data_IF_214373320657
#
_entry.id   IF_214373320657
#
_cell.length_a   1.000
_cell.length_b   1.000
_cell.length_c   1.000
_cell.angle_alpha   90.00
_cell.angle_beta   90.00
_cell.angle_gamma   90.00
#
_symmetry.space_group_name_H-M   'P 1'
#
loop_
_entity.id
_entity.type
_entity.pdbx_description
1 polymer ?
#
# COMPACT_ATOMS: atom_id res chain seq x y z
N UNK A 1 32.19 -9.70 -6.77
CA UNK A 1 32.76 -11.22 -6.07
C UNK A 1 33.56 -11.90 -7.00
N UNK A 2 34.94 -12.20 -7.31
CA UNK A 2 35.92 -12.57 -7.85
C UNK A 2 36.02 -13.81 -6.86
N UNK A 3 35.83 -14.94 -7.72
CA UNK A 3 36.28 -16.24 -7.01
C UNK A 3 37.60 -16.46 -7.00
N UNK A 4 38.04 -16.66 -5.85
CA UNK A 4 39.73 -16.98 -5.85
C UNK A 4 40.21 -18.66 -5.45
N UNK A 5 38.95 -19.00 -5.39
CA UNK A 5 39.50 -20.68 -5.30
C UNK A 5 37.95 -21.24 -5.69
N UNK A 6 38.40 -22.94 -5.96
CA UNK A 6 36.92 -23.41 -6.37
C UNK A 6 36.42 -23.87 -4.91
N UNK A 7 37.07 -24.34 -4.02
CA UNK A 7 36.36 -24.01 -2.51
C UNK A 7 35.59 -22.49 -2.45
N UNK A 8 35.93 -21.62 -2.44
CA UNK A 8 35.34 -20.41 -2.10
C UNK A 8 34.30 -20.33 -3.23
N UNK A 9 33.97 -20.97 -4.29
CA UNK A 9 32.80 -20.81 -5.35
C UNK A 9 32.12 -22.11 -4.84
N UNK A 10 32.37 -23.17 -4.08
CA UNK A 10 31.41 -24.21 -3.41
C UNK A 10 30.84 -23.65 -2.48
N UNK A 11 31.42 -22.62 -1.34
CA UNK A 11 30.99 -21.84 -0.47
C UNK A 11 29.32 -20.84 -0.39
N UNK A 12 30.07 -20.25 -1.86
CA UNK A 12 29.57 -19.03 -1.82
C UNK A 12 27.97 -19.97 -2.54
N UNK A 13 28.14 -20.51 -3.78
CA UNK A 13 26.92 -21.23 -4.60
C UNK A 13 26.07 -22.44 -2.93
N UNK A 14 26.64 -22.97 -2.35
CA UNK A 14 26.04 -23.40 -0.78
C UNK A 14 25.23 -22.06 -0.31
N UNK A 15 25.99 -20.90 -0.04
CA UNK A 15 25.39 -20.00 0.94
C UNK A 15 23.84 -19.47 0.02
N UNK A 16 24.22 -19.70 -1.44
CA UNK A 16 22.84 -19.06 -2.48
C UNK A 16 22.38 -19.85 -2.69
N UNK A 17 22.41 -21.50 -2.74
CA UNK A 17 21.28 -22.48 -2.43
C UNK A 17 20.61 -22.77 -1.39
N UNK A 18 21.11 -22.15 -0.15
CA UNK A 18 20.44 -22.36 1.51
C UNK A 18 19.47 -21.04 1.48
N UNK A 19 19.97 -19.74 0.76
CA UNK A 19 19.02 -18.71 0.87
C UNK A 19 17.50 -18.90 -0.34
N UNK A 20 17.91 -19.30 -1.43
CA UNK A 20 17.04 -19.58 -2.08
C UNK A 20 16.03 -21.03 -1.52
N UNK A 21 16.33 -21.83 -1.01
CA UNK A 21 15.93 -22.67 -0.63
C UNK A 21 15.07 -22.11 0.96
N UNK A 22 15.50 -21.39 1.21
CA UNK A 22 14.92 -20.33 2.49
C UNK A 22 13.48 -19.26 2.03
N UNK A 23 13.81 -18.57 0.68
CA UNK A 23 12.74 -17.98 0.53
C UNK A 23 11.55 -18.67 -0.42
N UNK A 24 11.92 -20.22 -1.10
CA UNK A 24 10.99 -20.81 -1.57
C UNK A 24 10.19 -21.75 -0.76
N UNK A 25 10.76 -22.31 0.62
CA UNK A 25 9.74 -22.96 1.71
C UNK A 25 8.25 -21.70 1.79
N UNK A 26 8.11 -20.41 2.42
CA UNK A 26 7.50 -20.26 3.03
C UNK A 26 6.51 -19.90 1.53
N UNK A 27 6.98 -19.73 -0.07
CA UNK A 27 6.36 -19.38 -1.57
C UNK A 27 5.65 -20.91 -1.13
N UNK A 28 5.75 -22.13 -1.25
CA UNK A 28 5.65 -23.36 -1.24
C UNK A 28 4.49 -23.69 -0.43
N UNK A 29 4.76 -22.91 1.01
CA UNK A 29 3.53 -23.37 2.36
C UNK A 29 2.10 -21.89 1.49
N UNK A 30 2.13 -21.32 0.98
CA UNK A 30 1.90 -20.15 0.94
C UNK A 30 0.89 -20.90 -0.57
N UNK A 31 1.80 -21.20 -1.88
CA UNK A 31 1.13 -22.15 -3.09
C UNK A 31 -0.10 -23.27 -2.21
N UNK A 32 0.63 -23.97 -1.49
CA UNK A 32 -0.34 -25.11 -0.61
C UNK A 32 -1.77 -24.69 -0.15
N UNK A 33 -1.49 -23.51 0.53
CA UNK A 33 -2.92 -23.10 1.23
C UNK A 33 -3.50 -22.41 0.21
N UNK A 34 -3.15 -21.72 -1.04
CA UNK A 34 -3.85 -21.55 -1.73
C UNK A 34 -4.51 -22.27 -2.74
N UNK A 35 -4.01 -23.88 -2.46
CA UNK A 35 -4.57 -25.18 -3.31
C UNK A 35 -5.94 -25.57 -2.30
N UNK A 36 -5.35 -25.81 -1.31
CA UNK A 36 -6.47 -26.10 -0.19
C UNK A 36 -7.51 -25.31 -0.41
N UNK A 37 -7.45 -23.73 0.23
CA UNK A 37 -8.33 -22.91 0.18
C UNK A 37 -9.12 -22.80 -1.16
N UNK A 38 -9.17 -23.66 -2.01
CA UNK A 38 -9.33 -23.11 -3.71
C UNK A 38 -9.00 -21.85 -4.10
N UNK A 39 -8.31 -21.47 -3.54
CA UNK A 39 -8.23 -19.94 -4.00
C UNK A 39 -6.88 -19.59 -4.95
N UNK A 40 -6.68 -20.91 -5.49
CA UNK A 40 -5.12 -20.64 -6.46
C UNK A 40 -5.32 -20.14 -8.03
N UNK A 41 -6.77 -20.36 -8.18
CA UNK A 41 -7.20 -19.73 -9.18
C UNK A 41 -7.53 -18.25 -9.44
N UNK A 42 -8.23 -17.88 -8.45
CA UNK A 42 -8.79 -16.41 -8.11
C UNK A 42 -6.77 -15.62 -8.14
N UNK A 43 -6.20 -16.32 -7.38
CA UNK A 43 -4.46 -15.40 -6.82
C UNK A 43 -4.54 -15.11 -8.39
N UNK A 44 -4.30 -16.35 -9.20
CA UNK A 44 -3.35 -16.69 -10.58
C UNK A 44 -3.94 -14.88 -11.63
N UNK A 45 -5.48 -14.89 -11.23
CA UNK A 45 -6.28 -14.34 -12.03
C UNK A 45 -5.95 -12.66 -11.86
N UNK A 46 -6.07 -12.75 -10.34
CA UNK A 46 -5.77 -11.01 -9.76
C UNK A 46 -4.47 -10.84 -9.64
N UNK A 47 -3.32 -11.39 -8.78
CA UNK A 47 -1.94 -10.80 -8.90
C UNK A 47 -1.21 -11.34 -10.01
N UNK A 48 -1.52 -12.13 -10.90
CA UNK A 48 -0.65 -12.01 -11.95
C UNK A 48 -0.81 -11.66 -13.20
N UNK A 49 -2.07 -12.19 -13.47
CA UNK A 49 -2.95 -12.17 -14.71
C UNK A 49 -3.18 -10.54 -15.00
N UNK A 50 -4.01 -10.16 -13.69
CA UNK A 50 -4.45 -9.05 -13.52
C UNK A 50 -3.99 -7.70 -13.88
N UNK A 51 -2.50 -8.02 -13.69
CA UNK A 51 -1.60 -6.60 -13.52
C UNK A 51 -1.50 -6.33 -15.31
N UNK A 52 -1.92 -6.82 -16.08
CA UNK A 52 -2.31 -6.10 -17.47
C UNK A 52 -3.45 -5.19 -17.87
N UNK A 53 -4.11 -5.31 -16.66
CA UNK A 53 -5.33 -4.99 -17.07
C UNK A 53 -5.19 -3.25 -16.33
N UNK A 54 -4.23 -2.82 -15.59
CA UNK A 54 -3.90 -1.81 -14.73
C UNK A 54 -4.14 -0.73 -15.95
N UNK A 55 -4.82 0.42 -16.41
CA UNK A 55 -4.79 1.28 -17.42
C UNK A 55 -4.56 2.05 -16.43
N UNK A 56 -5.20 2.44 -15.16
CA UNK A 56 -4.89 3.38 -14.51
C UNK A 56 -3.40 3.61 -13.61
N UNK A 57 -2.70 4.31 -14.54
CA UNK A 57 -1.29 4.64 -13.76
C UNK A 57 -1.21 6.18 -13.28
N UNK A 58 -0.44 6.42 -11.88
CA UNK A 58 0.16 7.36 -11.38
C UNK A 58 1.75 7.76 -11.73
N UNK A 59 2.13 8.29 -12.62
CA UNK A 59 3.56 8.61 -12.47
C UNK A 59 4.62 9.00 -11.38
N UNK A 60 5.66 8.29 -11.23
CA UNK A 60 6.52 8.86 -10.28
C UNK A 60 7.04 10.54 -10.22
N UNK A 61 6.50 10.93 -11.71
CA UNK A 61 6.94 12.69 -11.78
C UNK A 61 5.71 13.05 -11.28
N UNK A 62 4.81 12.45 -11.30
CA UNK A 62 3.61 13.33 -10.14
C UNK A 62 3.67 13.61 -8.75
N UNK A 63 4.89 12.96 -8.35
CA UNK A 63 5.33 13.12 -6.65
C UNK A 63 5.84 14.39 -6.73
N UNK A 64 6.80 15.39 -7.72
CA UNK A 64 7.11 16.61 -7.72
C UNK A 64 5.69 17.51 -8.07
N UNK A 65 4.78 17.52 -8.15
CA UNK A 65 3.51 18.01 -7.80
C UNK A 65 2.99 18.02 -6.81
N UNK A 66 2.82 17.19 -5.91
CA UNK A 66 2.61 16.89 -4.39
C UNK A 66 2.58 18.16 -3.79
N UNK A 67 0.98 18.10 -2.89
CA UNK A 67 1.05 19.15 -2.13
C UNK A 67 1.91 19.71 -1.35
N UNK A 68 2.33 18.52 -0.35
CA UNK A 68 3.57 18.40 0.85
C UNK A 68 4.91 18.69 -0.01
N UNK A 69 5.42 19.47 0.55
CA UNK A 69 7.05 19.64 0.42
C UNK A 69 7.64 18.65 1.08
N UNK A 70 7.75 18.27 1.76
CA UNK A 70 8.32 16.69 2.47
C UNK A 70 8.34 15.73 1.71
N UNK A 71 7.07 15.40 0.70
CA UNK A 71 7.33 14.50 -0.50
C UNK A 71 7.74 15.34 -1.94
N UNK A 72 7.99 16.30 -2.12
CA UNK A 72 8.57 16.72 -3.24
C UNK A 72 9.90 16.62 -2.90
N UNK A 73 10.66 16.83 -1.87
CA UNK A 73 11.83 16.70 -1.49
C UNK A 73 12.34 15.38 -1.20
N UNK A 74 11.34 14.03 -0.55
CA UNK A 74 12.01 12.93 -0.49
C UNK A 74 11.91 12.57 -2.06
N UNK A 75 10.62 12.82 -2.87
CA UNK A 75 11.03 12.35 -4.29
C UNK A 75 12.19 12.64 -5.04
N UNK A 76 13.07 13.33 -4.99
CA UNK A 76 14.42 13.97 -5.38
C UNK A 76 15.57 12.99 -4.13
N UNK A 77 15.36 12.89 -3.24
CA UNK A 77 16.40 12.45 -2.51
C UNK A 77 16.55 11.16 -2.39
N UNK A 78 15.41 10.10 -2.43
CA UNK A 78 14.94 9.02 -2.54
C UNK A 78 16.07 8.01 -3.71
N UNK A 79 15.76 8.49 -5.40
CA UNK A 79 16.55 8.27 -6.13
C UNK A 79 18.25 8.61 -6.00
N UNK A 80 18.56 9.72 -5.43
CA UNK A 80 19.89 9.85 -5.39
C UNK A 80 20.68 9.33 -3.95
N UNK A 81 20.01 8.92 -3.01
CA UNK A 81 20.08 7.72 -1.90
C UNK A 81 20.16 6.58 -2.18
N UNK A 82 19.71 6.27 -3.74
CA UNK A 82 20.06 4.76 -4.09
C UNK A 82 21.08 4.88 -5.06
N UNK A 83 21.92 5.75 -5.22
CA UNK A 83 22.80 6.45 -6.24
C UNK A 83 23.77 6.62 -6.08
N UNK A 84 23.84 7.01 -4.48
CA UNK A 84 25.20 7.24 -3.92
C UNK A 84 25.24 5.87 -2.75
N UNK A 85 24.31 5.07 -2.43
CA UNK A 85 24.48 3.64 -1.61
C UNK A 85 25.48 2.97 -3.25
N UNK A 86 25.02 3.35 -4.72
CA UNK A 86 25.76 2.33 -5.52
C UNK A 86 26.83 2.72 -5.99
N UNK A 87 26.72 4.01 -5.61
CA UNK A 87 28.73 4.45 -6.25
C UNK A 87 29.77 4.15 -4.94
N UNK A 88 29.05 4.17 -3.67
CA UNK A 88 30.03 3.79 -2.69
C UNK A 88 30.29 2.43 -2.53
N UNK A 89 29.11 1.55 -2.94
CA UNK A 89 29.36 0.02 -2.94
C UNK A 89 30.64 -0.14 -4.01
N UNK A 90 30.19 -0.02 -5.35
CA UNK A 90 31.32 0.16 -6.44
C UNK A 90 32.75 0.97 -6.29
N UNK A 91 32.54 1.88 -5.69
CA UNK A 91 34.02 2.53 -5.28
C UNK A 91 35.16 1.41 -4.49
N UNK A 92 33.77 1.04 -3.01
CA UNK A 92 34.65 0.11 -1.71
C UNK A 92 35.28 -1.33 -2.73
N UNK A 93 34.56 -2.15 -3.08
CA UNK A 93 35.07 -3.20 -4.46
C UNK A 93 35.57 -2.95 -4.93
N UNK A 94 36.20 -1.88 -5.71
CA UNK A 94 37.10 -1.77 -6.53
C UNK A 94 39.06 -1.80 -5.80
N UNK A 95 38.78 -1.02 -4.63
CA UNK A 95 39.41 -0.97 -3.64
C UNK A 95 39.51 -2.02 -2.53
N UNK A 96 38.89 -3.12 -2.59
CA UNK A 96 38.94 -4.39 -2.34
C UNK A 96 38.64 -4.16 -0.83
N UNK A 97 37.68 -3.15 0.11
CA UNK A 97 37.57 -3.30 1.29
C UNK A 97 36.34 -3.45 1.69
N UNK A 98 36.64 -4.50 2.55
CA UNK A 98 35.51 -4.68 2.88
C UNK A 98 35.25 -4.64 4.68
N UNK A 99 34.05 -3.85 5.39
CA UNK A 99 33.89 -3.82 6.84
C UNK A 99 32.22 -4.21 6.81
N UNK A 100 32.00 -3.50 7.79
CA UNK A 100 30.53 -4.06 8.39
C UNK A 100 29.78 -2.52 7.94
N UNK A 101 30.36 -1.75 8.06
CA UNK A 101 29.71 -0.32 7.09
C UNK A 101 28.92 -1.19 5.43
N UNK A 102 30.18 -1.85 4.66
CA UNK A 102 29.72 -2.30 3.24
C UNK A 102 28.25 -3.23 3.24
N UNK A 103 28.71 -4.05 4.38
CA UNK A 103 27.29 -5.02 4.66
C UNK A 103 26.38 -4.25 4.45
N UNK A 104 26.22 -3.38 5.74
CA UNK A 104 25.17 -2.44 5.87
C UNK A 104 24.23 -1.57 4.98
N UNK A 105 25.34 -1.31 4.10
CA UNK A 105 24.79 -0.66 2.94
C UNK A 105 24.33 -1.30 2.04
N UNK A 106 25.16 -2.56 1.50
CA UNK A 106 24.49 -3.57 0.08
C UNK A 106 23.40 -3.77 0.73
N UNK A 107 22.99 -4.54 1.87
CA UNK A 107 21.64 -4.56 2.70
C UNK A 107 20.79 -3.50 2.29
N UNK A 108 21.03 -2.77 2.89
CA UNK A 108 20.00 -1.08 2.58
C UNK A 108 19.36 -1.11 1.36
N UNK A 109 20.59 -1.20 0.09
CA UNK A 109 20.39 -1.01 -1.06
C UNK A 109 19.93 -2.70 -1.97
N UNK A 110 19.70 -3.20 -1.79
CA UNK A 110 19.08 -4.83 -2.40
C UNK A 110 17.56 -4.95 -1.37
N UNK A 111 17.62 -4.27 0.01
CA UNK A 111 16.31 -4.06 0.42
C UNK A 111 15.50 -3.10 -0.14
N UNK A 112 16.07 -2.02 -0.18
CA UNK A 112 15.86 -0.75 -1.20
C UNK A 112 15.19 -0.85 -2.30
N UNK A 113 16.08 -1.90 -3.21
CA UNK A 113 15.42 -1.92 -4.99
C UNK A 113 14.45 -2.78 -4.44
N UNK A 114 14.45 -3.57 -3.72
CA UNK A 114 13.19 -4.74 -3.80
C UNK A 114 11.75 -4.13 -3.44
N UNK A 115 12.20 -3.09 -2.32
CA UNK A 115 10.54 -2.91 -1.91
C UNK A 115 9.74 -1.43 -2.25
N UNK A 116 11.09 -1.06 -3.37
CA UNK A 116 10.49 0.17 -4.80
C UNK A 116 9.35 -0.37 -5.64
N UNK A 117 8.97 -1.83 -5.98
CA UNK A 117 8.35 -2.42 -6.67
C UNK A 117 6.71 -1.83 -6.46
N UNK A 118 6.81 -1.76 -4.80
CA UNK A 118 5.19 -1.20 -4.59
C UNK A 118 4.91 -0.11 -4.92
N UNK A 119 5.48 0.95 -5.73
CA UNK A 119 5.64 1.93 -6.22
C UNK A 119 4.53 1.89 -7.83
N UNK A 120 5.21 0.63 -8.30
CA UNK A 120 4.42 0.35 -9.56
C UNK A 120 3.26 -0.29 -9.72
N UNK A 121 1.73 0.16 -10.41
CA UNK A 121 2.26 1.00 -11.03
C UNK A 121 1.55 2.56 -10.45
N UNK A 122 1.52 2.56 -8.93
CA UNK A 122 0.50 3.63 -9.00
C UNK A 122 1.59 4.57 -8.03
N UNK A 123 2.58 5.57 -8.15
CA UNK A 123 3.33 6.34 -7.63
C UNK A 123 2.68 7.59 -6.66
N UNK A 124 1.60 6.89 -6.17
CA UNK A 124 1.09 8.27 -4.79
C UNK A 124 1.94 8.18 -3.54
N UNK A 125 1.40 9.42 -2.29
CA UNK A 125 2.17 9.24 -1.32
C UNK A 125 2.16 8.55 -0.83
N UNK A 126 1.63 7.64 -0.52
CA UNK A 126 1.28 5.89 0.20
C UNK A 126 2.59 5.03 -0.20
N UNK A 127 2.31 4.59 -1.77
CA UNK A 127 2.75 3.80 -2.32
C UNK A 127 4.14 4.37 -2.00
N UNK A 128 4.61 5.53 -2.25
CA UNK A 128 6.20 6.66 -2.31
C UNK A 128 6.46 6.00 -1.05
N UNK A 129 5.94 6.30 -0.05
CA UNK A 129 6.68 6.66 1.74
C UNK A 129 6.99 4.87 1.90
N UNK A 130 5.84 3.90 1.41
CA UNK A 130 6.08 2.37 1.75
C UNK A 130 7.35 2.03 0.89
N UNK A 131 7.34 2.38 -0.47
CA UNK A 131 8.66 1.69 -1.33
C UNK A 131 9.70 2.35 -1.52
N UNK A 132 10.05 3.70 -0.35
CA UNK A 132 11.03 4.57 -0.24
C UNK A 132 11.76 4.30 1.01
N UNK A 133 10.72 3.86 1.98
CA UNK A 133 11.07 3.75 3.72
C UNK A 133 12.59 3.45 3.38
N UNK A 134 13.05 2.44 2.67
CA UNK A 134 14.49 1.72 3.16
C UNK A 134 15.29 2.49 2.55
N UNK A 135 15.36 3.19 1.43
CA UNK A 135 15.92 3.93 0.74
C UNK A 135 16.24 5.34 1.36
N UNK A 136 15.07 5.61 2.38
CA UNK A 136 14.91 6.85 3.26
C UNK A 136 16.25 6.06 4.72
N UNK A 137 15.75 5.39 4.57
CA UNK A 137 16.78 4.88 5.97
C UNK A 137 18.49 4.66 5.55
N UNK A 138 18.57 4.21 4.21
CA UNK A 138 19.96 4.12 3.78
C UNK A 138 20.52 5.66 3.29
N UNK A 139 19.83 6.46 3.25
CA UNK A 139 20.28 7.90 3.21
C UNK A 139 20.55 8.65 4.54
N UNK A 140 19.52 8.53 5.54
CA UNK A 140 19.91 8.81 7.20
C UNK A 140 21.15 7.91 7.47
N UNK A 141 21.63 6.73 6.83
CA UNK A 141 22.66 6.04 7.34
C UNK A 141 23.85 7.07 7.14
N UNK A 142 23.76 7.03 5.58
CA UNK A 142 24.92 7.73 4.88
C UNK A 142 25.38 9.02 5.51
N UNK A 143 23.65 9.88 5.79
CA UNK A 143 24.37 11.10 6.97
C UNK A 143 25.11 10.81 7.94
N UNK A 144 24.41 9.75 8.92
CA UNK A 144 25.35 9.34 10.23
C UNK A 144 26.68 9.13 9.98
N UNK A 145 27.33 8.70 8.68
CA UNK A 145 28.41 8.06 8.57
C UNK A 145 29.33 9.36 7.69
N UNK A 146 28.28 10.09 6.80
CA UNK A 146 28.89 11.43 7.40
C UNK A 146 29.53 12.37 8.18
N UNK A 147 28.46 11.94 8.98
CA UNK A 147 28.57 13.30 10.34
C UNK A 147 29.68 12.68 10.89
N UNK A 148 29.52 11.24 11.29
CA UNK A 148 31.15 10.53 12.30
C UNK A 148 32.12 10.83 11.38
N UNK A 149 32.36 11.15 10.30
CA UNK A 149 33.89 11.45 9.33
C UNK A 149 33.85 12.45 9.84
N UNK A 150 33.46 13.50 9.81
CA UNK A 150 33.33 15.16 10.45
C UNK A 150 33.77 15.12 11.32
N UNK A 151 33.11 14.21 12.23
CA UNK A 151 33.36 14.13 14.05
C UNK A 151 34.74 13.83 14.57
N UNK A 152 35.49 12.87 13.44
CA UNK A 152 36.12 11.84 13.63
C UNK A 152 37.74 13.24 13.37
N UNK A 153 37.34 13.82 12.98
CA UNK A 153 38.69 14.99 12.28
C UNK A 153 38.33 16.37 13.18
N UNK A 154 37.38 16.61 14.48
CA UNK A 154 37.72 17.55 15.20
C UNK A 154 38.50 17.17 16.07
N UNK A 155 39.27 18.12 16.11
CA UNK A 155 40.31 18.06 17.42
C UNK A 155 40.33 18.97 18.81
N UNK A 156 40.69 18.29 19.89
CA UNK A 156 40.23 18.71 20.96
C UNK A 156 39.26 18.53 21.62
N UNK A 157 39.28 18.14 22.83
CA UNK A 157 38.58 17.13 24.17
C UNK A 157 37.30 18.19 24.03
N UNK A 158 37.07 19.61 24.00
CA UNK A 158 36.32 20.92 24.15
C UNK A 158 35.06 21.08 23.37
N UNK A 159 35.88 20.59 21.43
CA UNK A 159 34.70 21.18 20.77
C UNK A 159 33.99 19.33 20.92
N UNK A 160 34.59 18.20 21.72
CA UNK A 160 34.17 17.29 20.85
C UNK A 160 32.96 16.90 22.00
N UNK A 161 33.24 17.48 23.36
CA UNK A 161 32.02 17.56 24.51
C UNK A 161 30.46 18.43 23.84
N UNK A 162 31.10 19.86 23.16
CA UNK A 162 30.40 20.89 22.55
C UNK A 162 29.18 19.86 21.41
N UNK A 163 30.10 19.15 20.53
CA UNK A 163 29.77 18.50 19.94
C UNK A 163 28.77 17.31 20.28
N UNK A 164 28.71 16.62 21.05
CA UNK A 164 28.15 15.40 21.53
C UNK A 164 26.20 16.24 22.52
N UNK A 165 27.04 16.93 23.16
CA UNK A 165 25.91 17.99 23.84
C UNK A 165 24.89 18.32 22.90
N UNK A 166 25.19 18.85 22.02
CA UNK A 166 24.36 19.68 20.81
C UNK A 166 23.81 18.70 20.05
N UNK A 167 24.01 16.87 19.63
CA UNK A 167 23.86 15.98 19.24
C UNK A 167 22.98 15.44 19.78
N UNK A 168 22.78 15.45 20.83
CA UNK A 168 22.02 14.55 21.81
C UNK A 168 20.89 15.78 22.21
N UNK A 169 20.98 17.03 22.30
CA UNK A 169 19.95 18.08 22.59
C UNK A 169 18.88 17.80 21.01
N UNK A 170 19.62 17.35 19.92
CA UNK A 170 18.97 17.61 18.53
C UNK A 170 17.81 16.47 18.90
N UNK A 171 18.51 15.48 19.18
CA UNK A 171 17.98 14.00 19.19
C UNK A 171 16.41 14.38 20.53
N UNK A 172 16.39 14.47 21.62
CA UNK A 172 16.01 15.20 22.80
C UNK A 172 14.57 15.60 22.09
N UNK A 173 14.89 16.90 21.35
CA UNK A 173 13.84 17.81 20.53
C UNK A 173 12.91 16.83 19.34
N UNK A 174 14.05 16.33 18.99
CA UNK A 174 13.37 15.14 17.75
C UNK A 174 12.04 14.40 18.52
N UNK A 175 12.79 13.51 19.67
CA UNK A 175 12.36 12.64 20.53
C UNK A 175 10.68 13.42 21.25
N UNK A 176 11.04 14.75 22.03
CA UNK A 176 9.81 15.84 22.13
C UNK A 176 8.73 15.65 21.46
N UNK A 177 8.91 16.06 19.97
CA UNK A 177 8.08 15.66 18.80
C UNK A 177 7.54 15.28 18.43
N UNK A 178 8.06 14.08 18.22
CA UNK A 178 7.34 12.74 18.43
C UNK A 178 6.33 12.27 19.16
N UNK A 179 6.60 12.24 20.31
CA UNK A 179 5.73 12.11 21.79
C UNK A 179 5.13 13.12 21.87
N UNK A 180 4.83 14.61 21.54
CA UNK A 180 3.80 15.40 21.33
C UNK A 180 2.95 15.11 20.18
N UNK A 181 3.28 14.88 19.49
CA UNK A 181 1.82 14.09 18.06
C UNK A 181 1.73 12.75 18.52
N UNK A 182 2.13 12.08 19.01
CA UNK A 182 1.48 10.95 19.84
C UNK A 182 0.36 11.20 20.57
N UNK A 183 0.90 11.88 21.75
CA UNK A 183 0.32 12.43 22.87
C UNK A 183 -1.08 13.59 22.15
N UNK A 184 -0.88 13.97 21.22
CA UNK A 184 -2.12 15.03 20.49
C UNK A 184 -2.95 13.59 19.90
N UNK A 185 -2.19 12.99 19.34
CA UNK A 185 -3.38 12.01 18.60
C UNK A 185 -3.95 11.10 19.62
N UNK A 186 -3.55 10.60 20.66
CA UNK A 186 -4.25 9.89 21.50
C UNK A 186 -5.27 10.92 21.86
N UNK A 187 -5.12 12.24 22.61
CA UNK A 187 -6.12 13.22 22.90
C UNK A 187 -7.51 13.36 21.91
N UNK A 188 -7.08 13.15 21.26
CA UNK A 188 -8.19 13.92 19.56
C UNK A 188 -8.88 12.44 19.49
N UNK A 189 -8.41 11.32 19.76
CA UNK A 189 -8.72 9.87 19.82
C UNK A 189 -9.56 9.70 20.89
N UNK A 190 -9.05 10.48 22.02
CA UNK A 190 -10.22 10.05 23.24
C UNK A 190 -10.97 11.03 23.35
N UNK A 191 -11.03 12.14 23.10
CA UNK A 191 -12.21 13.26 22.91
C UNK A 191 -13.11 13.15 21.97
N UNK A 192 -13.28 12.18 20.61
CA UNK A 192 -13.73 11.79 19.96
C UNK A 192 -15.06 11.08 20.09
N UNK A 193 -16.13 11.35 20.02
CA UNK A 193 -17.10 10.00 19.83
C UNK A 193 -16.81 8.91 19.01
N UNK A 194 -16.94 7.48 19.52
CA UNK A 194 -16.66 6.30 18.94
C UNK A 194 -18.25 5.58 18.42
N UNK A 195 -17.92 4.75 17.56
CA UNK A 195 -18.86 4.21 16.93
C UNK A 195 -18.88 2.80 18.35
N UNK A 196 -20.45 2.99 18.86
CA UNK A 196 -20.49 1.64 19.79
C UNK A 196 -21.72 0.95 18.74
N UNK A 197 -22.61 1.15 17.74
CA UNK A 197 -24.14 0.26 17.34
C UNK A 197 -23.57 -0.54 16.19
N UNK A 198 -22.20 -0.26 14.99
CA UNK A 198 -21.93 -1.25 14.21
C UNK A 198 -21.35 -2.17 14.85
N UNK A 199 -21.44 -3.00 15.26
CA UNK A 199 -21.02 -4.45 15.62
C UNK A 199 -19.28 -4.11 15.31
N UNK A 200 -18.70 -4.45 13.68
CA UNK A 200 -17.58 -4.63 13.14
C UNK A 200 -16.84 -3.00 13.66
N UNK A 201 -17.53 -2.03 13.31
CA UNK A 201 -16.82 -1.07 13.34
C UNK A 201 -16.72 -0.27 14.91
N UNK A 202 -16.55 -1.18 15.53
CA UNK A 202 -16.74 -0.59 17.42
C UNK A 202 -15.44 0.01 17.61
N UNK A 203 -15.48 1.28 18.55
CA UNK A 203 -14.52 2.05 18.88
C UNK A 203 -13.91 2.94 17.73
N UNK A 204 -14.24 2.53 16.53
CA UNK A 204 -13.66 3.65 15.36
C UNK A 204 -14.57 4.95 15.66
N UNK A 205 -13.50 5.28 15.43
CA UNK A 205 -13.98 7.28 15.04
C UNK A 205 -14.88 7.22 13.80
N UNK A 206 -16.30 7.67 13.82
CA UNK A 206 -17.12 7.53 13.39
C UNK A 206 -18.17 8.82 13.26
N UNK A 207 -18.60 9.49 12.14
CA UNK A 207 -19.49 10.36 12.00
C UNK A 207 -20.93 10.06 11.75
N UNK A 208 -22.09 10.98 13.04
CA UNK A 208 -22.68 10.34 12.45
C UNK A 208 -23.86 10.12 11.02
N UNK A 209 -23.12 11.21 10.44
CA UNK A 209 -23.84 10.92 8.82
C UNK A 209 -23.51 9.74 8.57
N UNK A 210 -21.97 9.35 8.43
CA UNK A 210 -21.75 7.61 8.11
C UNK A 210 -22.46 6.20 8.87
N UNK A 211 -23.06 6.62 10.09
CA UNK A 211 -23.45 5.99 10.46
C UNK A 211 -24.90 5.47 10.05
N UNK A 212 -25.72 6.58 9.95
CA UNK A 212 -27.25 6.50 9.60
C UNK A 212 -26.80 6.26 7.71
N UNK A 213 -25.91 6.44 6.76
CA UNK A 213 -25.64 6.12 5.67
C UNK A 213 -25.56 4.68 5.81
N UNK A 214 -24.74 4.41 6.61
CA UNK A 214 -24.55 2.50 6.92
C UNK A 214 -25.97 1.91 6.74
N UNK A 215 -26.51 2.65 7.98
CA UNK A 215 -27.82 1.86 8.60
C UNK A 215 -29.18 1.92 7.56
N UNK A 216 -29.03 3.10 6.97
CA UNK A 216 -30.24 3.38 5.67
C UNK A 216 -29.69 2.25 4.66
N UNK A 217 -28.49 1.85 4.10
CA UNK A 217 -27.98 1.02 3.20
C UNK A 217 -27.80 -0.34 3.98
N UNK A 218 -27.72 -0.41 5.03
CA UNK A 218 -27.55 -2.48 5.48
C UNK A 218 -28.72 -2.54 5.40
N UNK A 219 -30.26 -1.88 5.69
CA UNK A 219 -32.00 -1.95 5.64
C UNK A 219 -32.46 -2.21 4.51
N UNK A 220 -31.88 -1.65 3.41
CA UNK A 220 -32.33 -1.95 2.28
C UNK A 220 -32.20 -3.07 1.55
N UNK A 221 -30.64 -3.24 1.74
CA UNK A 221 -29.71 -5.04 1.24
C UNK A 221 -30.51 -5.59 2.01
N UNK A 222 -31.17 -6.00 3.48
CA UNK A 222 -31.30 -6.66 4.35
C UNK A 222 -33.01 -7.00 4.21
N UNK A 223 -33.61 -6.40 3.70
CA UNK A 223 -34.96 -6.44 3.04
C UNK A 223 -35.31 -6.91 1.57
N UNK A 224 -34.24 -6.03 0.48
CA UNK A 224 -33.98 -7.10 -0.96
C UNK A 224 -34.15 -8.59 -0.59
N UNK A 225 -33.07 -8.97 0.15
CA UNK A 225 -32.85 -10.09 0.18
C UNK A 225 -34.07 -10.96 1.29
N UNK A 226 -34.85 -10.08 1.80
CA UNK A 226 -35.70 -10.66 2.32
C UNK A 226 -37.02 -11.07 1.23
N UNK A 227 -36.58 -10.09 0.42
CA UNK A 227 -37.77 -10.52 -0.71
C UNK A 227 -37.18 -11.40 -1.85
N UNK A 228 -35.93 -12.14 -1.93
CA UNK A 228 -35.57 -12.61 -2.72
C UNK A 228 -34.42 -12.25 -3.75
N UNK A 229 -34.32 -11.19 -3.84
CA UNK A 229 -33.19 -10.15 -4.24
C UNK A 229 -31.62 -10.01 -4.04
N UNK A 230 -30.94 -9.83 -4.86
CA UNK A 230 -29.31 -9.87 -4.53
C UNK A 230 -29.04 -8.34 -4.64
N UNK A 231 -28.11 -8.21 -3.82
CA UNK A 231 -27.82 -6.57 -3.91
C UNK A 231 -26.17 -6.31 -3.96
N UNK A 232 -25.88 -5.81 -5.22
CA UNK A 232 -24.27 -5.95 -5.38
C UNK A 232 -23.97 -3.88 -5.45
N UNK A 233 -23.29 -3.61 -4.73
CA UNK A 233 -22.33 -2.22 -5.20
C UNK A 233 -21.37 -1.74 -5.84
N UNK A 234 -21.56 -1.47 -6.98
CA UNK A 234 -19.98 -1.27 -8.26
C UNK A 234 -20.18 0.14 -7.27
N UNK A 235 -18.92 0.50 -6.23
CA UNK A 235 -18.48 1.71 -5.43
C UNK A 235 -17.22 1.14 -4.69
N UNK A 236 -16.16 2.01 -4.76
CA UNK A 236 -15.10 2.00 -3.80
C UNK A 236 -15.52 1.97 -2.60
N UNK A 237 -16.51 2.18 -1.94
CA UNK A 237 -17.00 2.12 -0.62
C UNK A 237 -17.45 0.95 -0.09
N UNK A 238 -17.65 0.30 -0.89
CA UNK A 238 -19.00 -0.93 -1.29
C UNK A 238 -18.29 -1.57 0.25
N UNK A 239 -17.45 -2.17 0.40
CA UNK A 239 -17.23 -2.92 2.01
C UNK A 239 -17.48 -1.98 2.90
N UNK A 240 -17.74 -0.51 3.22
CA UNK A 240 -18.20 -0.17 4.52
C UNK A 240 -19.82 -0.57 4.60
N UNK A 241 -20.94 -0.59 3.67
CA UNK A 241 -22.21 -1.67 3.87
C UNK A 241 -21.79 -3.14 4.05
N UNK A 242 -21.19 -3.91 3.03
CA UNK A 242 -21.03 -5.32 3.59
C UNK A 242 -20.57 -6.02 4.70
N UNK A 243 -19.42 -4.91 5.32
CA UNK A 243 -18.99 -5.82 6.47
C UNK A 243 -19.55 -6.16 7.55
N UNK A 244 -20.55 -4.45 7.92
CA UNK A 244 -21.73 -4.39 9.08
C UNK A 244 -22.49 -5.59 9.00
N UNK A 245 -23.16 -6.49 7.98
CA UNK A 245 -23.67 -7.23 7.38
C UNK A 245 -23.53 -8.67 7.04
N UNK A 246 -22.01 -9.38 7.18
CA UNK A 246 -21.51 -9.78 7.65
C UNK A 246 -21.20 -10.70 5.92
N UNK A 247 -21.20 -9.74 4.53
CA UNK A 247 -21.44 -9.89 3.43
C UNK A 247 -20.19 -9.89 2.49
N UNK A 248 -19.81 -11.15 1.68
CA UNK A 248 -18.77 -10.81 0.59
C UNK A 248 -19.23 -11.08 -0.39
N UNK A 249 -19.09 -10.04 -1.30
CA UNK A 249 -19.07 -9.65 -2.67
C UNK A 249 -18.12 -9.87 -3.77
N UNK A 250 -17.22 -10.28 -3.31
CA UNK A 250 -16.03 -11.07 -4.02
C UNK A 250 -15.60 -9.45 -4.75
N UNK A 251 -15.72 -8.96 -6.03
CA UNK A 251 -15.31 -8.05 -6.78
C UNK A 251 -15.95 -6.84 -6.61
N UNK A 252 -17.19 -6.92 -5.90
CA UNK A 252 -18.08 -5.78 -5.72
C UNK A 252 -17.28 -4.95 -4.63
N UNK A 253 -17.02 -6.03 -3.47
CA UNK A 253 -16.80 -5.66 -2.18
C UNK A 253 -15.81 -3.85 -2.09
N UNK A 254 -14.44 -4.33 -3.23
CA UNK A 254 -13.80 -3.26 -3.36
C UNK A 254 -13.76 -2.98 -5.32
N UNK A 255 -14.44 -1.95 -5.54
CA UNK A 255 -14.91 -2.20 -7.16
C UNK A 255 -14.27 -1.39 -7.96
N UNK A 256 -12.57 -1.74 -7.88
CA UNK A 256 -11.61 -1.02 -8.76
C UNK A 256 -11.00 -1.70 -9.94
N UNK A 257 -10.95 -0.87 -10.55
CA UNK A 257 -10.25 -1.43 -11.63
C UNK A 257 -8.64 -2.42 -11.82
N UNK A 258 -8.43 -2.10 -10.38
CA UNK A 258 -7.23 -3.37 -9.90
C UNK A 258 -7.56 -4.49 -9.51
N UNK A 259 -9.07 -4.33 -8.91
CA UNK A 259 -9.32 -5.56 -8.41
C UNK A 259 -10.39 -6.54 -9.11
N UNK A 260 -10.86 -6.46 -10.19
CA UNK A 260 -11.74 -6.79 -11.36
C UNK A 260 -10.83 -8.22 -12.09
N UNK A 261 -9.57 -8.23 -11.98
CA UNK A 261 -9.00 -9.68 -12.29
C UNK A 261 -8.45 -9.29 -14.27
N UNK A 262 -8.01 -10.39 -14.74
CA UNK A 262 -7.51 -10.42 -15.67
C UNK A 262 -8.16 -9.65 -17.17
N UNK A 263 -9.63 -10.53 -16.86
CA UNK A 263 -10.70 -9.59 -17.92
C UNK A 263 -11.23 -8.03 -17.94
N UNK A 264 -10.72 -7.29 -17.05
CA UNK A 264 -11.03 -6.12 -16.44
C UNK A 264 -12.21 -6.10 -16.78
N UNK A 265 -12.15 -4.35 -17.19
CA UNK A 265 -14.15 -4.03 -17.21
C UNK A 265 -14.87 -4.81 -18.31
N UNK A 266 -14.13 -5.23 -19.12
CA UNK A 266 -14.78 -6.07 -20.00
C UNK A 266 -15.60 -7.29 -19.19
N UNK A 267 -14.84 -7.80 -18.59
CA UNK A 267 -15.11 -9.25 -17.92
C UNK A 267 -16.20 -8.96 -17.03
N UNK A 268 -16.42 -7.88 -16.16
CA UNK A 268 -17.40 -7.48 -15.82
C UNK A 268 -18.68 -6.71 -16.42
N UNK A 269 -19.09 -6.55 -17.33
CA UNK A 269 -19.79 -5.88 -18.37
C UNK A 269 -20.29 -7.16 -18.58
N UNK A 270 -19.96 -8.36 -18.80
CA UNK A 270 -20.19 -9.55 -19.69
C UNK A 270 -21.08 -10.50 -18.33
N UNK A 271 -20.45 -10.62 -16.59
CA UNK A 271 -21.08 -10.60 -15.78
C UNK A 271 -22.23 -10.41 -15.87
N UNK A 272 -22.37 -8.84 -15.80
CA UNK A 272 -23.71 -8.13 -15.59
C UNK A 272 -24.22 -8.37 -17.00
N UNK A 273 -24.70 -8.92 -17.90
CA UNK A 273 -25.14 -9.15 -19.19
C UNK A 273 -26.06 -10.28 -18.47
N UNK A 274 -25.28 -11.00 -17.81
CA UNK A 274 -25.54 -12.42 -17.74
C UNK A 274 -26.63 -13.03 -16.19
N UNK A 275 -26.72 -11.40 -15.75
CA UNK A 275 -27.03 -11.42 -14.13
C UNK A 275 -28.48 -11.63 -14.37
N UNK A 276 -28.47 -11.81 -12.83
CA UNK A 276 -29.98 -12.81 -12.92
C UNK A 276 -30.77 -11.66 -12.57
N UNK A 277 -32.72 -12.13 -13.11
CA UNK A 277 -33.53 -10.76 -12.49
C UNK A 277 -33.56 -10.86 -11.26
N UNK A 278 -33.31 -11.18 -10.16
CA UNK A 278 -33.42 -10.92 -8.79
C UNK A 278 -32.11 -10.30 -8.71
N UNK A 279 -30.98 -9.75 -9.39
CA UNK A 279 -29.69 -8.86 -8.95
C UNK A 279 -30.24 -7.12 -9.02
N UNK A 280 -30.00 -7.01 -7.91
CA UNK A 280 -30.12 -5.39 -7.98
C UNK A 280 -28.91 -4.92 -7.86
N UNK A 281 -28.82 -3.91 -9.17
CA UNK A 281 -26.80 -2.79 -8.44
C UNK A 281 -27.05 -1.45 -8.28
N UNK A 282 -26.61 -1.23 -7.44
CA UNK A 282 -26.28 -0.04 -6.35
C UNK A 282 -25.25 0.84 -7.52
N UNK A 283 -25.20 1.72 -8.14
CA UNK A 283 -24.18 2.91 -8.73
C UNK A 283 -23.98 4.40 -7.76
N UNK A 284 -22.97 4.65 -7.04
CA UNK A 284 -22.97 6.18 -6.77
C UNK A 284 -23.66 7.34 -7.88
N UNK A 285 -24.45 8.12 -7.44
CA UNK A 285 -25.28 9.50 -8.04
C UNK A 285 -24.62 9.81 -9.15
N UNK A 286 -24.41 10.25 -10.13
CA UNK A 286 -23.81 10.77 -11.12
C UNK A 286 -22.94 12.43 -11.01
N UNK A 287 -23.93 12.86 -9.96
CA UNK A 287 -23.74 14.17 -9.31
C UNK A 287 -22.47 14.10 -8.48
N UNK A 288 -22.43 12.78 -7.73
CA UNK A 288 -21.47 13.14 -6.40
C UNK A 288 -19.66 12.30 -7.33
N UNK A 289 -18.70 12.49 -6.69
CA UNK A 289 -17.00 12.17 -6.86
C UNK A 289 -16.87 10.79 -6.84
N UNK A 290 -16.62 10.25 -8.33
CA UNK A 290 -16.24 8.85 -7.92
C UNK A 290 -14.70 8.93 -7.58
N UNK A 291 -14.40 7.37 -6.88
CA UNK A 291 -12.94 6.98 -7.10
C UNK A 291 -12.28 7.22 -8.26
N UNK A 292 -11.25 7.78 -8.14
CA UNK A 292 -10.29 7.58 -9.88
C UNK A 292 -10.44 6.09 -10.16
N UNK A 293 -10.33 5.23 -9.62
CA UNK A 293 -9.99 3.43 -9.69
C UNK A 293 -11.50 3.44 -10.30
N UNK A 294 -12.68 3.83 -9.95
CA UNK A 294 -13.78 2.98 -10.24
C UNK A 294 -13.56 3.08 -11.90
N UNK A 295 -14.28 1.61 -12.19
CA UNK A 295 -14.25 1.04 -13.40
C UNK A 295 -15.77 1.74 -13.86
N UNK A 296 -15.16 2.74 -14.81
CA UNK A 296 -16.35 3.67 -15.69
C UNK A 296 -16.75 2.96 -17.02
N UNK A 297 -16.24 2.28 -17.62
CA UNK A 297 -17.25 1.64 -18.35
C UNK A 297 -18.05 0.71 -17.99
N UNK A 298 -18.03 0.11 -16.89
CA UNK A 298 -18.95 -0.95 -16.29
C UNK A 298 -20.20 -0.07 -16.05
N UNK A 299 -19.87 1.15 -14.51
CA UNK A 299 -20.63 1.82 -14.77
C UNK A 299 -21.77 2.62 -15.32
N UNK A 300 -20.63 3.29 -17.12
CA UNK A 300 -21.86 3.22 -17.70
C UNK A 300 -22.85 2.07 -18.44
N UNK A 301 -22.11 1.16 -18.53
CA UNK A 301 -22.94 0.42 -18.99
C UNK A 301 -23.93 -0.06 -18.29
N UNK A 302 -23.95 -0.07 -17.15
CA UNK A 302 -25.27 -0.25 -15.92
C UNK A 302 -26.44 0.79 -16.60
N UNK A 303 -26.06 2.09 -16.17
CA UNK A 303 -26.71 3.32 -16.59
C UNK A 303 -27.67 3.20 -18.17
N UNK A 304 -26.52 2.90 -19.22
CA UNK A 304 -26.88 2.70 -20.64
C UNK A 304 -28.31 1.31 -20.60
N UNK A 305 -28.07 0.43 -20.24
CA UNK A 305 -28.65 -0.70 -20.22
C UNK A 305 -29.78 -1.46 -19.34
N UNK A 306 -29.62 -0.94 -18.08
CA UNK A 306 -30.67 -1.33 -16.83
C UNK A 306 -31.36 -0.34 -16.61
N UNK A 307 -32.30 -0.91 -16.49
CA UNK A 307 -33.70 0.26 -15.36
C UNK A 307 -33.53 0.42 -14.29
N UNK A 308 -33.61 1.74 -13.94
CA UNK A 308 -33.07 2.54 -13.07
C UNK A 308 -34.83 2.69 -12.08
N UNK A 309 -34.55 1.70 -10.95
CA UNK A 309 -36.05 1.58 -10.28
C UNK A 309 -36.30 2.23 -9.09
N UNK A 310 -34.99 3.27 -8.07
CA UNK A 310 -34.77 4.31 -7.45
C UNK A 310 -33.78 4.75 -7.16
N UNK A 311 -33.72 5.21 -5.46
CA UNK A 311 -32.45 5.97 -5.20
C UNK A 311 -32.65 5.74 -3.71
N UNK A 312 -30.86 5.41 -3.30
CA UNK A 312 -30.68 4.99 -1.93
C UNK A 312 -29.66 6.09 -1.25
N UNK A 313 -29.60 7.21 -0.37
CA UNK A 313 -28.71 7.97 -0.18
C UNK A 313 -27.74 8.33 -1.10
N UNK A 314 -26.76 7.91 -1.35
CA UNK A 314 -25.47 7.89 -2.33
C UNK A 314 -25.95 7.41 -3.41
N UNK A 315 -26.54 6.89 -3.78
CA UNK A 315 -26.92 5.66 -4.73
C UNK A 315 -27.90 5.46 -5.48
N UNK A 316 -27.60 5.10 -6.62
CA UNK A 316 -28.94 4.94 -8.11
C UNK A 316 -29.30 3.35 -7.49
N UNK A 317 -30.33 2.72 -8.18
CA UNK A 317 -30.79 1.51 -7.83
C UNK A 317 -31.23 1.19 -9.74
N UNK A 318 -30.76 0.15 -9.77
CA UNK A 318 -30.69 -0.70 -10.92
C UNK A 318 -31.43 -1.73 -11.01
N UNK A 319 -32.24 -2.13 -12.15
CA UNK A 319 -32.36 -3.50 -11.95
C UNK A 319 -32.22 -3.89 -13.97
#
# INVERSE_FOLDING_TARGET
MFVDSKEQFKEYVKIAITRIIGILIPALIFIVYLIVTHSLVDFINYAILGIKTFSNKINYISLFSNDKIEIRALALWVPISILVMSIVLIITNIQKKENEIIYNLTTLLVYGLAIIIVMYPISDKIHFLIGGLIAIIGMLYMFFLLGKLVYDKINGEKKLKNYKMVTSLIWLVMFAIILSIGLINLYNYAKNEKNTEIKHYKYIEMSQGLRDKIKSIDNYILEAEQNGDRVYILDAEAAIYMIPIDKYNKDYDMFLKGNIGKDGEQGQIEKIKQKNDNEIILVRKSNLKTNWQTPKEVVKYVRENLEKIGEINIFEIYK
#
